data_IF_877261522507
#
_entry.id   IF_877261522507
#
_cell.length_a   1.000
_cell.length_b   1.000
_cell.length_c   1.000
_cell.angle_alpha   90.00
_cell.angle_beta   90.00
_cell.angle_gamma   90.00
#
_symmetry.space_group_name_H-M   'P 1'
#
loop_
_entity.id
_entity.type
_entity.pdbx_description
1 polymer ?
#
# COMPACT_ATOMS: atom_id res chain seq x y z
N UNK A 1 22.90 -8.56 9.51
CA UNK A 1 22.10 -7.37 9.98
C UNK A 1 22.43 -7.19 11.45
N UNK A 2 22.86 -6.08 11.32
CA UNK A 2 22.81 -5.01 12.68
C UNK A 2 21.86 -5.38 13.63
N UNK A 3 21.93 -5.52 14.96
CA UNK A 3 21.15 -5.70 16.31
C UNK A 3 20.99 -4.40 16.54
N UNK A 4 19.38 -3.95 16.81
CA UNK A 4 19.05 -2.74 17.25
C UNK A 4 18.73 -1.55 16.03
N UNK A 5 19.59 -1.61 14.81
CA UNK A 5 19.52 -0.96 13.76
C UNK A 5 17.93 -0.87 13.33
N UNK A 6 17.41 0.38 12.60
CA UNK A 6 16.10 0.29 11.58
C UNK A 6 16.86 1.30 10.38
N UNK A 7 16.30 0.41 9.31
CA UNK A 7 16.28 0.94 8.01
C UNK A 7 15.28 1.17 7.67
N UNK A 8 15.49 2.38 7.44
CA UNK A 8 14.10 3.27 6.84
C UNK A 8 14.32 3.56 5.30
N UNK A 9 13.54 2.99 4.09
CA UNK A 9 13.62 2.67 2.57
C UNK A 9 12.91 4.14 2.28
N UNK A 10 13.28 5.05 1.47
CA UNK A 10 12.61 6.23 1.10
C UNK A 10 12.57 6.22 -0.62
N UNK A 11 11.61 6.42 -1.21
CA UNK A 11 11.91 5.51 -2.51
C UNK A 11 11.49 7.40 -3.02
N UNK A 12 11.97 8.14 -3.82
CA UNK A 12 11.90 9.21 -4.61
C UNK A 12 12.05 9.37 -5.99
N UNK A 13 11.00 9.81 -6.55
CA UNK A 13 11.06 10.54 -7.75
C UNK A 13 10.42 12.28 -8.45
N UNK A 14 11.07 12.87 -8.60
CA UNK A 14 10.42 13.94 -8.63
C UNK A 14 10.18 15.24 -7.77
N UNK A 15 10.98 15.02 -6.35
CA UNK A 15 10.50 15.10 -5.17
C UNK A 15 11.38 16.33 -4.29
N UNK A 16 11.72 16.90 -5.47
CA UNK A 16 12.57 18.44 -5.24
C UNK A 16 11.64 19.14 -3.49
N UNK A 17 10.89 19.58 -3.84
CA UNK A 17 10.12 20.20 -2.76
C UNK A 17 9.74 19.35 -1.67
N UNK A 18 9.07 18.00 -1.72
CA UNK A 18 8.49 17.47 -0.71
C UNK A 18 9.60 16.39 0.26
N UNK A 19 10.90 16.29 -0.57
CA UNK A 19 11.62 15.37 0.44
C UNK A 19 12.30 15.94 1.15
N UNK A 20 12.77 17.22 1.19
CA UNK A 20 13.06 18.09 2.49
C UNK A 20 12.28 17.90 4.06
N UNK A 21 10.91 17.96 4.12
CA UNK A 21 10.31 17.20 4.97
C UNK A 21 10.27 16.45 5.35
N UNK A 22 9.99 15.17 4.35
CA UNK A 22 10.04 13.63 5.10
C UNK A 22 11.61 13.51 5.44
N UNK A 23 12.50 13.78 4.77
CA UNK A 23 13.98 13.78 5.56
C UNK A 23 14.48 14.47 6.71
N UNK A 24 13.49 15.61 6.92
CA UNK A 24 13.69 16.04 8.34
C UNK A 24 13.21 15.45 9.48
N UNK A 25 11.86 14.81 9.60
CA UNK A 25 11.02 13.94 10.10
C UNK A 25 11.78 12.98 10.74
N UNK A 26 12.80 11.86 9.95
CA UNK A 26 13.48 10.80 9.91
C UNK A 26 14.65 11.66 10.51
N UNK A 27 15.31 12.51 10.26
CA UNK A 27 16.41 12.91 10.92
C UNK A 27 16.06 13.63 12.41
N UNK A 28 14.97 13.48 12.68
CA UNK A 28 14.89 14.20 14.10
C UNK A 28 14.52 13.52 14.85
N UNK A 29 14.38 11.94 14.48
CA UNK A 29 13.67 10.75 15.10
C UNK A 29 14.43 10.77 16.45
N UNK A 30 13.98 10.58 17.82
CA UNK A 30 14.81 10.52 19.23
C UNK A 30 15.27 8.90 19.19
N UNK A 31 15.32 7.87 18.06
CA UNK A 31 15.30 6.62 17.95
C UNK A 31 17.07 7.04 17.46
N UNK A 32 18.03 6.80 17.69
CA UNK A 32 19.49 7.00 17.47
C UNK A 32 19.81 6.24 16.05
N UNK A 33 19.55 4.84 16.15
CA UNK A 33 20.23 3.82 15.95
C UNK A 33 19.51 3.40 14.27
N UNK A 34 19.13 4.18 13.63
CA UNK A 34 18.75 4.30 12.50
C UNK A 34 19.80 4.78 10.99
N UNK A 35 19.40 3.98 9.80
CA UNK A 35 19.91 4.59 8.49
C UNK A 35 18.89 4.88 7.32
N UNK A 36 18.79 5.44 6.63
CA UNK A 36 18.16 6.16 6.22
C UNK A 36 18.34 5.73 4.67
N UNK A 37 17.73 4.62 4.30
CA UNK A 37 18.42 4.39 2.33
C UNK A 37 17.10 5.20 1.39
N UNK A 38 17.76 6.25 0.75
CA UNK A 38 17.21 7.23 -0.27
C UNK A 38 17.29 6.78 -1.51
N UNK A 39 16.28 6.10 -2.04
CA UNK A 39 16.35 5.61 -3.75
C UNK A 39 15.70 7.02 -4.57
N UNK A 40 16.94 7.41 -5.29
CA UNK A 40 16.42 7.70 -6.37
C UNK A 40 16.18 7.18 -7.80
N UNK A 41 14.71 7.46 -7.91
CA UNK A 41 14.43 6.48 -9.25
C UNK A 41 14.39 7.47 -10.54
N UNK A 42 15.38 7.67 -10.77
CA UNK A 42 15.88 8.93 -12.33
C UNK A 42 14.89 9.76 -12.18
N UNK A 43 15.19 10.62 -11.17
CA UNK A 43 14.30 12.28 -11.01
C UNK A 43 15.44 13.08 -12.06
N UNK A 44 14.45 13.93 -12.84
CA UNK A 44 14.93 14.73 -13.41
C UNK A 44 15.07 16.26 -13.25
N UNK A 45 14.34 16.38 -11.83
CA UNK A 45 14.51 17.49 -10.99
C UNK A 45 16.02 17.70 -10.18
N UNK A 46 15.76 18.53 -9.29
CA UNK A 46 16.81 18.93 -8.39
C UNK A 46 16.65 17.57 -6.85
N UNK A 47 16.16 16.57 -7.05
CA UNK A 47 15.57 15.67 -6.19
C UNK A 47 17.50 14.81 -5.69
N UNK A 48 18.18 14.51 -6.31
CA UNK A 48 19.27 14.35 -6.23
C UNK A 48 20.01 15.37 -5.19
N UNK A 49 20.01 16.58 -5.65
CA UNK A 49 20.96 17.52 -5.00
C UNK A 49 20.43 17.59 -3.41
N UNK A 50 19.22 17.42 -3.47
CA UNK A 50 18.60 17.62 -1.93
C UNK A 50 19.27 16.42 -1.49
N UNK A 51 19.57 15.32 -1.85
CA UNK A 51 19.63 14.02 -1.29
C UNK A 51 21.14 14.04 -0.90
N UNK A 52 22.09 14.86 -1.58
CA UNK A 52 23.20 15.08 -1.67
C UNK A 52 23.60 16.00 -0.63
N UNK A 53 22.75 17.26 -0.36
CA UNK A 53 22.97 17.98 0.37
C UNK A 53 22.61 17.85 1.93
N UNK A 54 21.52 16.76 2.38
CA UNK A 54 20.93 16.02 3.38
C UNK A 54 22.18 14.66 3.64
N UNK A 55 23.20 13.99 2.56
CA UNK A 55 24.06 13.11 2.89
C UNK A 55 25.07 13.77 3.58
N UNK A 56 25.61 14.64 2.90
CA UNK A 56 26.83 15.90 3.58
C UNK A 56 26.50 16.16 5.08
N UNK A 57 25.41 16.33 5.61
CA UNK A 57 24.99 16.94 6.66
C UNK A 57 25.15 15.43 7.61
N UNK A 58 24.68 14.65 7.30
CA UNK A 58 23.97 13.88 8.27
C UNK A 58 24.68 12.15 7.56
N UNK A 59 25.73 11.81 8.44
CA UNK A 59 26.39 9.92 8.09
C UNK A 59 25.06 9.20 8.23
N UNK A 60 23.85 9.07 8.62
CA UNK A 60 22.93 7.91 8.37
C UNK A 60 22.26 7.95 7.38
N UNK A 61 22.31 8.91 6.05
CA UNK A 61 21.66 9.11 4.81
C UNK A 61 22.54 8.35 4.23
N UNK A 62 21.98 7.32 3.18
CA UNK A 62 22.70 6.61 2.47
C UNK A 62 21.79 7.10 1.23
N UNK A 63 22.04 7.09 -0.06
CA UNK A 63 22.07 7.44 -1.29
C UNK A 63 22.06 6.42 -2.62
N UNK A 64 21.28 6.16 -2.90
CA UNK A 64 21.35 5.37 -3.42
C UNK A 64 20.70 5.83 -5.03
N UNK A 65 21.17 6.31 -6.83
CA UNK A 65 20.95 6.78 -7.87
C UNK A 65 20.32 5.35 -8.93
N UNK A 66 19.32 5.42 -9.18
CA UNK A 66 18.61 4.17 -10.35
C UNK A 66 18.82 4.63 -11.70
N UNK A 67 19.74 3.88 -12.53
CA UNK A 67 19.72 4.75 -13.80
C UNK A 67 18.52 5.07 -14.89
N UNK A 68 17.75 4.20 -14.70
CA UNK A 68 15.82 4.89 -14.97
C UNK A 68 14.90 4.69 -14.25
N UNK A 69 13.96 5.47 -14.69
CA UNK A 69 12.69 5.40 -13.79
C UNK A 69 11.83 4.11 -13.75
N UNK A 70 12.25 3.04 -12.51
CA UNK A 70 11.47 2.33 -12.81
C UNK A 70 10.18 1.80 -11.78
N UNK A 71 9.65 3.10 -11.24
CA UNK A 71 8.71 3.49 -10.43
C UNK A 71 9.00 2.88 -8.94
N UNK A 72 7.89 3.51 -7.99
CA UNK A 72 8.42 3.25 -6.60
C UNK A 72 8.23 1.61 -5.93
N UNK A 73 8.02 0.47 -6.76
CA UNK A 73 7.79 -0.70 -6.42
C UNK A 73 9.37 -0.96 -6.37
N UNK A 74 9.94 -1.25 -7.36
CA UNK A 74 11.69 -1.17 -8.28
C UNK A 74 12.39 -0.49 -6.69
N UNK A 75 12.22 0.56 -7.08
CA UNK A 75 12.92 1.82 -5.73
C UNK A 75 12.98 1.23 -4.80
N UNK A 76 11.91 0.45 -4.25
CA UNK A 76 11.84 0.34 -2.44
C UNK A 76 12.31 -1.23 -3.13
N UNK A 77 12.22 -2.43 -3.56
CA UNK A 77 12.94 -3.43 -3.65
C UNK A 77 15.13 -3.03 -3.15
N UNK A 78 15.06 -2.46 -4.74
CA UNK A 78 16.61 -1.54 -4.42
C UNK A 78 16.40 -1.02 -3.46
N UNK A 79 15.74 -0.27 -2.16
CA UNK A 79 16.30 0.13 -1.46
C UNK A 79 16.11 -1.20 -0.04
N UNK A 80 15.53 -1.87 -0.09
CA UNK A 80 15.71 -3.38 0.69
C UNK A 80 17.01 -4.05 0.32
N UNK A 81 17.45 -4.59 -1.22
CA UNK A 81 18.87 -4.55 -1.01
C UNK A 81 20.27 -3.71 -0.13
N UNK A 82 19.61 -2.52 -0.09
CA UNK A 82 20.56 -1.53 0.85
C UNK A 82 20.53 -1.94 2.76
N UNK A 83 19.54 -3.03 3.04
CA UNK A 83 19.27 -2.65 4.12
C UNK A 83 20.15 -3.57 4.79
N UNK A 84 20.05 -2.69 6.43
CA UNK A 84 21.69 -3.74 7.23
C UNK A 84 20.89 -4.13 8.49
N UNK A 85 19.61 -3.23 8.60
CA UNK A 85 19.24 -3.36 10.09
C UNK A 85 18.34 -4.60 10.50
N UNK A 86 18.71 -4.94 11.48
CA UNK A 86 17.76 -6.00 11.92
C UNK A 86 16.11 -5.88 11.80
N UNK A 87 15.40 -4.34 11.53
CA UNK A 87 14.45 -3.82 11.59
C UNK A 87 14.13 -3.04 10.68
N UNK A 88 13.46 -2.87 9.68
CA UNK A 88 13.00 -2.00 8.44
C UNK A 88 11.11 -1.81 8.39
N UNK A 89 11.47 -0.64 8.33
CA UNK A 89 10.32 0.50 8.01
C UNK A 89 10.20 1.03 6.04
N UNK A 90 9.38 1.33 5.52
CA UNK A 90 9.01 2.25 4.28
C UNK A 90 8.60 3.81 4.69
N UNK A 91 8.93 4.63 4.50
CA UNK A 91 8.35 5.98 4.19
C UNK A 91 7.83 6.85 2.89
N UNK A 92 7.26 7.08 2.61
CA UNK A 92 7.01 7.48 1.41
C UNK A 92 7.61 9.22 1.20
N UNK A 93 8.38 9.77 0.44
CA UNK A 93 8.92 10.92 0.23
C UNK A 93 8.02 12.16 0.49
N UNK A 94 6.65 11.99 0.51
CA UNK A 94 6.17 13.10 0.52
C UNK A 94 4.81 13.06 1.90
N UNK A 95 5.62 11.81 2.82
CA UNK A 95 4.84 11.73 4.30
C UNK A 95 5.83 12.07 5.06
N UNK A 96 5.65 11.97 6.56
CA UNK A 96 6.20 12.44 7.44
C UNK A 96 5.75 11.36 9.30
N UNK A 97 7.07 11.33 9.73
CA UNK A 97 6.69 10.27 11.09
C UNK A 97 7.32 11.33 12.22
N UNK A 98 6.08 11.22 13.50
CA UNK A 98 6.35 11.91 14.36
C UNK A 98 7.60 11.45 15.07
N UNK A 99 8.57 12.86 15.42
CA UNK A 99 9.76 12.07 16.70
C UNK A 99 10.00 10.95 17.22
N UNK A 100 9.30 10.40 17.99
CA UNK A 100 9.43 10.10 18.48
C UNK A 100 8.62 8.13 17.93
N UNK A 101 8.33 8.42 16.91
CA UNK A 101 7.33 6.97 16.16
C UNK A 101 8.52 5.82 16.03
N UNK A 102 9.67 5.99 15.40
CA UNK A 102 10.51 4.89 15.49
C UNK A 102 10.62 4.26 17.04
N UNK A 103 11.18 5.18 18.22
CA UNK A 103 11.29 4.50 19.68
C UNK A 103 9.92 4.26 19.80
N UNK A 104 8.54 4.62 19.65
CA UNK A 104 8.03 3.83 19.93
C UNK A 104 7.64 1.92 19.94
N UNK A 105 8.37 2.29 18.54
CA UNK A 105 7.77 0.77 17.48
C UNK A 105 9.26 -0.14 18.60
N UNK A 106 10.56 0.68 18.68
CA UNK A 106 11.61 -0.33 19.07
C UNK A 106 11.23 -0.56 20.50
N UNK A 107 10.42 0.38 21.57
CA UNK A 107 9.95 0.34 23.10
C UNK A 107 9.05 -1.44 23.14
N UNK A 108 8.21 -1.27 21.78
CA UNK A 108 7.15 -2.38 21.83
C UNK A 108 7.97 -3.61 21.53
N UNK A 109 8.70 -4.15 20.57
CA UNK A 109 9.73 -5.07 20.54
C UNK A 109 10.87 -5.51 21.40
N UNK A 110 10.76 -4.24 22.29
CA UNK A 110 11.88 -4.62 23.48
C UNK A 110 10.78 -5.33 24.53
N UNK A 111 9.40 -5.09 24.91
CA UNK A 111 8.47 -5.11 25.89
C UNK A 111 7.91 -6.94 25.42
N UNK A 112 8.18 -6.91 24.12
CA UNK A 112 7.79 -8.54 23.40
C UNK A 112 8.53 -8.89 22.46
N UNK A 113 9.65 -9.69 22.67
CA UNK A 113 9.99 -10.00 21.74
C UNK A 113 9.78 -11.14 20.73
N UNK A 114 8.57 -11.35 20.78
CA UNK A 114 7.73 -12.54 19.75
C UNK A 114 6.95 -11.49 18.63
N UNK A 115 7.33 -10.32 19.09
CA UNK A 115 6.41 -8.96 18.09
C UNK A 115 7.71 -9.25 16.64
N UNK A 116 6.88 -9.17 15.48
CA UNK A 116 7.66 -9.12 13.77
C UNK A 116 7.20 -7.99 13.59
N UNK A 117 6.22 -7.36 13.88
CA UNK A 117 5.65 -6.18 13.19
C UNK A 117 4.82 -5.22 14.48
N UNK A 118 4.97 -4.34 14.29
CA UNK A 118 3.97 -3.11 14.99
C UNK A 118 3.87 -2.06 13.86
N UNK A 119 2.82 -1.61 14.00
CA UNK A 119 2.02 -0.46 13.39
C UNK A 119 2.29 0.59 13.81
N UNK A 120 2.16 1.94 13.05
CA UNK A 120 1.94 3.10 13.18
C UNK A 120 0.41 3.46 13.11
N UNK A 121 0.23 4.01 14.44
CA UNK A 121 -1.10 5.22 14.06
C UNK A 121 -0.75 6.38 12.79
N UNK A 122 -1.93 6.16 12.04
CA UNK A 122 -2.07 7.44 11.18
C UNK A 122 -3.11 8.35 10.94
N UNK A 123 -2.19 9.73 10.53
CA UNK A 123 -3.21 10.79 10.22
C UNK A 123 -3.26 10.96 8.78
N UNK A 124 -4.55 11.34 8.05
CA UNK A 124 -4.50 11.65 7.20
C UNK A 124 -4.50 13.11 7.30
N UNK A 125 -3.55 13.78 6.24
CA UNK A 125 -3.30 15.14 6.54
C UNK A 125 -3.56 16.07 5.16
N UNK A 126 -4.32 16.80 5.25
CA UNK A 126 -4.70 18.11 4.04
C UNK A 126 -3.93 19.08 3.87
N UNK A 127 -2.74 18.51 2.78
CA UNK A 127 -1.87 19.53 2.49
C UNK A 127 -2.35 20.89 2.21
N UNK A 128 -3.42 21.25 1.83
CA UNK A 128 -3.54 22.70 1.84
C UNK A 128 -3.85 23.22 3.19
N UNK A 129 -4.68 22.75 4.20
CA UNK A 129 -4.69 23.13 5.45
C UNK A 129 -4.02 23.07 6.86
N UNK A 130 -3.36 21.89 6.55
CA UNK A 130 -2.55 21.06 7.65
C UNK A 130 -3.39 20.40 8.52
N UNK A 131 -5.06 20.52 8.42
CA UNK A 131 -5.53 19.60 8.88
C UNK A 131 -5.41 18.19 9.55
N UNK A 132 -5.23 17.32 10.71
CA UNK A 132 -4.82 16.16 10.51
C UNK A 132 -6.01 15.68 11.12
N UNK A 133 -6.48 14.54 10.07
CA UNK A 133 -7.39 13.68 10.89
C UNK A 133 -7.23 12.11 11.16
N UNK A 134 -7.44 11.44 12.19
CA UNK A 134 -6.92 10.55 12.66
C UNK A 134 -7.70 8.82 11.69
N UNK A 135 -7.04 8.13 11.19
CA UNK A 135 -7.13 7.20 10.46
C UNK A 135 -7.64 6.04 11.58
N UNK A 136 -9.82 6.21 10.74
CA UNK A 136 -10.45 5.51 11.70
C UNK A 136 -10.14 3.67 11.76
N UNK A 137 -8.99 3.46 12.86
CA UNK A 137 -9.11 2.03 13.15
C UNK A 137 -10.46 1.65 13.60
N UNK A 138 -10.68 -0.29 13.58
CA UNK A 138 -12.27 -0.51 13.32
C UNK A 138 -11.72 -1.16 14.98
N UNK A 139 -12.15 -0.53 15.93
CA UNK A 139 -12.42 -1.23 17.61
C UNK A 139 -12.81 -2.68 18.01
N UNK A 140 -13.11 -3.52 16.89
CA UNK A 140 -13.03 -4.54 17.05
C UNK A 140 -11.33 -5.60 17.01
N UNK A 141 -10.49 -4.63 16.58
CA UNK A 141 -9.36 -5.13 15.55
C UNK A 141 -8.51 -5.39 17.43
N UNK A 142 -8.00 -6.57 17.39
CA UNK A 142 -7.25 -6.72 18.91
C UNK A 142 -5.65 -5.62 18.77
N UNK A 143 -5.66 -5.04 19.99
CA UNK A 143 -4.27 -4.97 20.38
C UNK A 143 -2.84 -5.05 19.93
N UNK A 144 -2.70 -6.79 20.23
CA UNK A 144 -1.65 -7.40 19.52
C UNK A 144 -2.69 -8.55 19.01
N UNK A 145 -2.20 -9.68 17.88
CA UNK A 145 -2.93 -10.30 17.13
C UNK A 145 -1.59 -11.16 16.47
N UNK A 146 -2.46 -12.45 15.72
CA UNK A 146 -1.36 -13.40 14.92
C UNK A 146 -0.94 -12.84 13.88
N UNK A 147 -0.40 -13.17 12.99
CA UNK A 147 -0.17 -12.69 11.85
C UNK A 147 -0.99 -12.97 10.60
N UNK A 148 -1.64 -14.30 10.90
CA UNK A 148 -3.06 -14.57 10.52
C UNK A 148 -4.11 -13.65 10.78
N UNK A 149 -4.24 -13.38 11.54
CA UNK A 149 -5.46 -12.27 12.30
C UNK A 149 -4.94 -10.78 11.47
N UNK A 150 -3.75 -10.49 11.53
CA UNK A 150 -3.24 -9.44 10.96
C UNK A 150 -3.67 -8.95 9.86
N UNK A 151 -3.19 -10.12 8.78
CA UNK A 151 -3.72 -10.37 7.53
C UNK A 151 -5.14 -10.31 7.49
N UNK A 152 -6.11 -10.92 7.88
CA UNK A 152 -7.43 -10.73 8.26
C UNK A 152 -7.47 -9.37 7.90
N UNK A 153 -7.23 -8.37 8.98
CA UNK A 153 -7.73 -7.43 9.78
C UNK A 153 -7.36 -6.27 8.51
N UNK A 154 -6.24 -6.18 8.00
CA UNK A 154 -5.65 -5.36 7.31
C UNK A 154 -6.17 -5.56 5.39
N UNK A 155 -6.80 -6.69 5.49
CA UNK A 155 -7.01 -6.80 3.90
C UNK A 155 -8.16 -5.81 3.74
N UNK A 156 -9.28 -4.87 4.70
CA UNK A 156 -10.34 -4.58 4.44
C UNK A 156 -9.54 -2.72 5.13
N UNK A 157 -8.47 -2.42 5.32
CA UNK A 157 -8.20 -1.39 6.35
C UNK A 157 -9.27 -1.32 7.14
N UNK A 158 -8.88 -2.10 7.87
CA UNK A 158 -9.69 -1.98 9.53
C UNK A 158 -8.57 -1.31 10.42
N UNK A 159 -7.38 -1.40 10.25
CA UNK A 159 -6.49 -0.18 10.79
C UNK A 159 -5.35 -0.20 9.63
N UNK A 160 -4.27 1.45 9.52
CA UNK A 160 -3.62 1.30 9.12
C UNK A 160 -2.24 0.90 8.65
N UNK A 161 -2.10 0.22 8.14
CA UNK A 161 -0.69 -1.40 7.71
C UNK A 161 0.71 -0.59 7.80
N UNK A 162 0.78 0.13 7.54
CA UNK A 162 2.08 1.07 8.22
C UNK A 162 2.70 0.96 9.36
N UNK A 163 4.11 0.59 9.28
CA UNK A 163 4.46 0.09 10.40
C UNK A 163 5.98 -0.24 10.69
N UNK A 164 6.80 -0.93 11.42
CA UNK A 164 7.97 -1.48 11.56
C UNK A 164 8.02 -2.74 11.42
N UNK A 165 8.82 -3.50 10.50
CA UNK A 165 8.97 -4.88 10.45
C UNK A 165 10.47 -5.31 10.94
N UNK A 166 10.43 -6.56 11.40
CA UNK A 166 11.72 -7.14 11.46
C UNK A 166 11.89 -7.63 9.70
N UNK A 167 13.22 -7.22 9.77
CA UNK A 167 14.08 -7.34 8.00
C UNK A 167 13.47 -9.08 7.40
N UNK A 168 13.99 -9.93 8.31
CA UNK A 168 13.77 -10.92 7.76
C UNK A 168 12.53 -11.28 7.26
N UNK A 169 11.36 -11.08 7.39
CA UNK A 169 9.51 -11.21 7.07
C UNK A 169 9.66 -10.59 5.72
N UNK A 170 10.52 -9.65 5.18
CA UNK A 170 10.61 -9.48 3.68
C UNK A 170 11.63 -9.54 2.98
N UNK A 171 12.63 -10.40 3.42
CA UNK A 171 13.25 -11.52 2.58
C UNK A 171 12.66 -12.57 1.70
N UNK A 172 12.02 -13.38 2.28
CA UNK A 172 11.03 -13.75 1.74
C UNK A 172 9.66 -13.64 0.74
N UNK A 173 9.81 -12.43 0.57
CA UNK A 173 8.75 -11.43 -0.23
C UNK A 173 8.88 -12.11 -1.55
N UNK A 174 8.08 -12.15 -2.70
CA UNK A 174 7.61 -11.86 -3.89
C UNK A 174 8.44 -10.42 -4.61
N UNK A 175 9.25 -9.87 -5.05
CA UNK A 175 9.64 -8.79 -5.82
C UNK A 175 8.26 -7.51 -6.12
N UNK A 176 8.37 -6.77 -5.31
CA UNK A 176 7.49 -5.62 -5.49
C UNK A 176 7.26 -5.21 -6.50
N UNK A 177 8.29 -5.32 -7.59
CA UNK A 177 7.60 -4.64 -8.81
C UNK A 177 6.41 -6.01 -9.65
N UNK A 178 6.86 -6.96 -8.94
CA UNK A 178 5.80 -8.08 -9.61
C UNK A 178 4.31 -7.87 -9.59
N UNK A 179 4.06 -6.95 -8.71
CA UNK A 179 2.96 -6.40 -7.99
C UNK A 179 2.34 -5.10 -8.25
N UNK A 180 2.98 -4.49 -9.20
CA UNK A 180 3.03 -2.99 -9.99
C UNK A 180 2.59 -2.11 -9.12
N UNK A 181 1.48 -1.12 -9.36
CA UNK A 181 1.85 0.44 -8.55
C UNK A 181 1.33 0.06 -7.17
N UNK A 182 0.23 -0.87 -7.28
CA UNK A 182 -0.62 -1.36 -5.48
C UNK A 182 0.56 -2.35 -4.56
N UNK A 183 1.63 -2.49 -5.40
CA UNK A 183 3.02 -3.79 -4.66
C UNK A 183 3.03 -3.40 -3.20
N UNK A 184 2.98 -2.43 -3.03
CA UNK A 184 3.30 -1.99 -1.06
C UNK A 184 2.44 -2.59 -0.42
N UNK A 185 0.90 -2.11 -0.38
CA UNK A 185 -0.34 -2.41 -0.26
C UNK A 185 -0.55 -4.19 -0.13
N UNK A 186 0.00 -4.71 -1.18
CA UNK A 186 -0.23 -6.08 -1.62
C UNK A 186 0.56 -7.10 -0.90
N UNK A 187 1.85 -6.36 -0.65
CA UNK A 187 3.63 -7.31 -0.10
C UNK A 187 3.31 -6.97 1.73
N UNK A 188 2.55 -5.68 2.05
CA UNK A 188 1.86 -5.63 3.41
C UNK A 188 1.44 -6.90 4.07
N UNK A 189 0.34 -6.81 3.46
CA UNK A 189 -0.83 -7.64 3.79
C UNK A 189 0.14 -9.81 4.23
N UNK A 190 1.25 -9.65 3.20
CA UNK A 190 2.24 -11.09 3.31
C UNK A 190 2.95 -10.89 4.12
N UNK A 191 3.60 -9.88 4.25
CA UNK A 191 4.78 -9.79 5.36
C UNK A 191 4.01 -10.02 6.80
N UNK A 192 2.78 -8.98 7.14
CA UNK A 192 1.95 -9.72 8.43
C UNK A 192 1.54 -11.21 7.95
N UNK A 193 1.13 -11.75 7.10
CA UNK A 193 0.73 -13.02 7.63
C UNK A 193 1.92 -14.19 7.81
N UNK A 194 3.48 -13.30 7.82
CA UNK A 194 4.56 -13.74 7.56
C UNK A 194 5.09 -14.13 9.40
N UNK A 195 4.37 -12.81 10.04
CA UNK A 195 4.95 -12.69 11.54
C UNK A 195 3.74 -13.13 12.14
N UNK A 196 4.76 -13.69 13.34
CA UNK A 196 4.17 -14.53 14.82
C UNK A 196 2.98 -13.58 15.18
N UNK A 197 3.51 -12.21 15.60
CA UNK A 197 2.93 -11.68 16.17
C UNK A 197 3.17 -9.83 15.82
N UNK A 198 1.47 -9.08 15.62
CA UNK A 198 1.49 -7.93 14.67
C UNK A 198 0.65 -7.01 16.02
N UNK A 199 1.27 -5.99 16.50
CA UNK A 199 1.03 -4.83 17.72
C UNK A 199 0.29 -3.39 16.84
N UNK A 200 -0.94 -3.53 17.37
CA UNK A 200 -1.33 -1.94 17.13
C UNK A 200 -0.16 -1.24 17.92
N UNK A 201 0.72 -0.24 17.39
CA UNK A 201 1.55 0.61 18.07
C UNK A 201 1.12 1.87 18.45
N UNK A 202 1.70 2.64 18.38
CA UNK A 202 1.72 4.37 18.86
C UNK A 202 2.43 5.40 18.29
N UNK A 203 3.56 4.65 17.65
CA UNK A 203 4.18 6.03 16.74
C UNK A 203 3.19 6.60 15.77
N UNK A 204 3.32 7.62 15.75
CA UNK A 204 2.39 8.11 14.21
C UNK A 204 3.10 8.47 13.14
N UNK A 205 2.23 8.26 12.24
CA UNK A 205 2.32 8.53 10.94
C UNK A 205 2.06 9.44 9.88
N UNK A 206 1.86 10.32 9.76
CA UNK A 206 1.95 11.75 8.65
C UNK A 206 1.27 11.29 7.09
N UNK A 207 0.05 10.55 6.83
CA UNK A 207 -0.13 10.49 4.97
C UNK A 207 -1.02 11.91 4.59
N UNK A 208 0.29 12.22 3.77
CA UNK A 208 -0.44 13.70 3.29
C UNK A 208 -0.89 13.31 1.71
N UNK A 209 -2.65 13.77 1.68
CA UNK A 209 -2.99 13.37 0.46
C UNK A 209 -3.27 14.67 -0.05
N UNK A 210 -1.92 13.78 -2.04
CA UNK A 210 -1.40 14.96 -2.44
C UNK A 210 -2.42 14.91 -3.73
N UNK A 211 -2.98 15.92 -4.35
CA UNK A 211 -3.89 16.05 -5.07
C UNK A 211 -2.79 15.84 -6.76
N UNK A 212 -1.36 15.46 -6.42
CA UNK A 212 -0.64 15.05 -7.55
C UNK A 212 -0.50 13.30 -7.07
N UNK A 213 -1.27 13.01 -6.31
CA UNK A 213 -1.04 11.59 -5.82
C UNK A 213 -1.59 10.19 -7.30
N UNK A 214 -1.09 9.69 -7.98
CA UNK A 214 -1.18 8.40 -9.41
C UNK A 214 -3.01 7.96 -8.48
N UNK A 215 -3.48 7.91 -7.35
CA UNK A 215 -4.67 7.76 -7.16
C UNK A 215 -5.85 8.33 -7.46
N UNK A 216 -5.05 9.83 -8.12
CA UNK A 216 -6.03 10.55 -8.56
C UNK A 216 -6.30 11.08 -9.81
N UNK A 217 -5.11 10.87 -10.43
CA UNK A 217 -4.86 10.90 -12.26
C UNK A 217 -6.04 10.06 -12.79
N UNK A 218 -6.80 10.37 -14.00
CA UNK A 218 -7.31 9.27 -15.04
C UNK A 218 -6.60 8.62 -15.64
N UNK A 219 -5.91 7.91 -14.88
CA UNK A 219 -4.78 6.89 -15.87
C UNK A 219 -5.41 5.57 -15.85
N UNK A 220 -5.26 5.25 -16.93
CA UNK A 220 -5.62 3.32 -17.05
C UNK A 220 -4.91 2.38 -16.25
N UNK A 221 -3.55 2.82 -15.51
CA UNK A 221 -2.71 2.60 -15.00
C UNK A 221 -3.32 1.31 -13.50
N UNK A 222 -4.34 2.54 -13.22
CA UNK A 222 -5.00 2.69 -11.89
C UNK A 222 -5.55 0.72 -12.08
N UNK A 223 -5.72 0.36 -12.93
CA UNK A 223 -6.64 -0.84 -13.30
C UNK A 223 -5.95 -1.98 -12.54
N UNK A 224 -4.42 -1.70 -12.54
CA UNK A 224 -3.05 -2.61 -12.46
C UNK A 224 -3.58 -3.23 -11.15
N UNK A 225 -4.52 -2.40 -10.10
CA UNK A 225 -4.91 -3.10 -8.60
C UNK A 225 -5.86 -4.12 -9.06
N UNK A 226 -6.16 -4.42 -9.81
CA UNK A 226 -7.19 -5.76 -10.31
C UNK A 226 -6.01 -7.13 -10.45
N UNK A 227 -4.79 -6.62 -10.98
CA UNK A 227 -3.34 -7.70 -11.18
C UNK A 227 -3.37 -7.68 -9.52
N UNK A 228 -2.94 -6.56 -9.34
CA UNK A 228 -2.05 -6.63 -8.11
C UNK A 228 -3.24 -7.88 -6.40
N UNK A 229 -4.82 -7.18 -6.83
CA UNK A 229 -5.20 -8.50 -5.70
C UNK A 229 -5.45 -9.78 -6.65
N UNK A 230 -5.31 -9.88 -7.68
CA UNK A 230 -5.45 -11.17 -8.32
C UNK A 230 -4.29 -12.11 -7.82
N UNK A 231 -2.97 -11.11 -8.15
CA UNK A 231 -1.46 -12.10 -7.57
C UNK A 231 -1.64 -12.02 -5.65
N UNK A 232 -2.26 -11.32 -4.87
CA UNK A 232 -2.37 -11.79 -3.63
C UNK A 232 -3.21 -12.96 -3.54
N UNK A 233 -4.16 -12.49 -3.98
CA UNK A 233 -5.42 -14.14 -4.01
C UNK A 233 -4.66 -15.03 -4.40
N UNK A 234 -3.70 -15.79 -5.30
CA UNK A 234 -2.59 -16.49 -5.44
C UNK A 234 -1.86 -17.18 -4.34
N UNK A 235 -0.67 -15.84 -3.93
CA UNK A 235 -0.40 -15.74 -3.00
C UNK A 235 -0.88 -16.85 -1.68
N UNK A 236 -2.30 -15.99 -1.16
CA UNK A 236 -2.97 -16.32 0.00
C UNK A 236 -3.28 -18.13 -0.30
N UNK A 237 -3.74 -18.82 -1.60
CA UNK A 237 -4.12 -19.66 -1.70
C UNK A 237 -3.07 -20.81 -1.95
N UNK A 238 -1.95 -20.14 -2.35
CA UNK A 238 -0.54 -20.99 -2.21
C UNK A 238 -0.18 -21.54 -0.76
N UNK A 239 -0.32 -20.45 0.07
CA UNK A 239 -0.27 -20.71 1.46
C UNK A 239 -1.15 -21.46 2.45
N UNK A 240 -1.89 -21.71 1.56
CA UNK A 240 -3.60 -22.30 2.45
C UNK A 240 -4.02 -21.47 3.17
N UNK A 241 -4.15 -20.37 3.54
CA UNK A 241 -4.25 -19.42 4.56
C UNK A 241 -6.09 -19.96 4.19
N UNK A 242 -6.61 -19.75 5.96
CA UNK A 242 -8.20 -20.11 6.50
C UNK A 242 -8.74 -19.38 5.35
N UNK A 243 -10.16 -20.00 4.69
CA UNK A 243 -11.36 -19.67 3.81
C UNK A 243 -11.92 -18.21 4.38
N UNK A 244 -12.04 -17.73 5.86
CA UNK A 244 -12.41 -16.07 6.22
C UNK A 244 -11.62 -15.47 5.27
N UNK A 245 -9.87 -15.22 5.15
CA UNK A 245 -8.96 -14.48 4.94
C UNK A 245 -9.49 -14.19 3.15
N UNK A 246 -9.57 -15.65 2.57
CA UNK A 246 -9.99 -15.77 1.19
C UNK A 246 -11.28 -14.99 0.67
N UNK A 247 -12.43 -14.83 1.73
CA UNK A 247 -13.92 -14.28 1.33
C UNK A 247 -13.41 -12.59 2.10
N UNK A 248 -12.61 -12.49 3.03
CA UNK A 248 -12.41 -10.92 2.89
C UNK A 248 -11.62 -10.06 2.01
N UNK A 249 -11.12 -11.09 1.37
CA UNK A 249 -10.33 -10.25 0.08
C UNK A 249 -11.41 -10.30 -1.45
N UNK A 250 -11.72 -11.91 -1.13
CA UNK A 250 -12.71 -11.72 -2.31
C UNK A 250 -14.02 -10.39 -2.34
N UNK A 251 -14.27 -10.26 -1.26
CA UNK A 251 -15.07 -9.21 -1.29
C UNK A 251 -14.70 -7.54 -1.54
N UNK A 252 -13.29 -7.25 -1.01
CA UNK A 252 -12.38 -6.31 -1.52
C UNK A 252 -12.61 -6.31 -2.85
N UNK A 253 -11.94 -7.34 -3.44
CA UNK A 253 -11.66 -7.78 -4.97
C UNK A 253 -12.98 -7.32 -5.59
N UNK A 254 -14.35 -7.52 -5.73
CA UNK A 254 -15.55 -7.40 -6.02
C UNK A 254 -15.81 -5.55 -5.77
N UNK A 255 -15.34 -5.05 -4.77
CA UNK A 255 -15.57 -3.70 -4.79
C UNK A 255 -14.68 -2.36 -5.76
N UNK A 256 -13.48 -3.34 -4.86
CA UNK A 256 -12.14 -2.75 -6.20
C UNK A 256 -12.85 -2.83 -8.25
N UNK A 257 -13.22 -4.17 -8.42
CA UNK A 257 -14.13 -4.39 -9.50
C UNK A 257 -14.69 -3.37 -10.04
N UNK A 258 -15.64 -3.28 -9.20
CA UNK A 258 -17.05 -2.37 -9.58
C UNK A 258 -16.68 -1.24 -9.25
N UNK A 259 -15.86 -0.31 -8.58
CA UNK A 259 -14.69 0.99 -8.84
C UNK A 259 -14.21 0.85 -9.82
N UNK A 260 -13.53 0.33 -10.56
CA UNK A 260 -12.62 0.18 -11.77
C UNK A 260 -13.65 -0.17 -12.98
N UNK A 261 -14.57 -0.75 -13.30
CA UNK A 261 -15.59 -0.12 -14.15
C UNK A 261 -16.20 0.82 -14.02
N UNK A 262 -16.84 1.59 -13.08
CA UNK A 262 -16.99 2.92 -12.86
C UNK A 262 -16.11 3.95 -13.25
N UNK A 263 -14.74 3.69 -12.91
CA UNK A 263 -13.83 4.21 -13.37
C UNK A 263 -13.40 4.62 -14.96
N UNK A 264 -13.77 3.35 -15.85
CA UNK A 264 -13.87 2.72 -17.19
C UNK A 264 -15.40 3.58 -17.43
N UNK A 265 -16.19 3.40 -17.27
CA UNK A 265 -17.57 3.86 -17.47
C UNK A 265 -17.46 5.58 -18.22
N UNK A 266 -16.53 6.56 -16.77
CA UNK A 266 -16.52 7.73 -16.53
C UNK A 266 -15.64 8.22 -17.13
N UNK A 267 -14.74 7.56 -17.52
CA UNK A 267 -13.50 7.89 -18.24
C UNK A 267 -13.05 7.58 -20.20
N UNK A 268 -13.91 6.20 -20.32
CA UNK A 268 -13.33 6.00 -21.79
C UNK A 268 -13.55 6.65 -22.90
N UNK A 269 -14.54 8.07 -22.62
CA UNK A 269 -14.34 8.72 -24.06
C UNK A 269 -12.85 10.37 -23.80
N UNK A 270 -12.06 9.90 -22.67
CA UNK A 270 -10.84 10.53 -22.71
C UNK A 270 -9.70 9.19 -23.28
N UNK A 271 -10.23 7.92 -22.93
CA UNK A 271 -8.97 7.36 -23.39
C UNK A 271 -8.91 6.59 -24.96
N UNK A 272 -7.55 6.84 -25.40
CA UNK A 272 -7.46 5.68 -26.93
C UNK A 272 -7.99 4.50 -26.49
N UNK A 273 -8.97 4.05 -28.44
CA UNK A 273 -9.06 2.90 -28.80
C UNK A 273 -8.09 1.41 -28.03
N UNK A 274 -6.71 1.57 -28.21
CA UNK A 274 -6.01 0.46 -27.47
C UNK A 274 -6.09 0.67 -26.04
N UNK A 275 -6.27 1.76 -25.12
CA UNK A 275 -6.77 1.85 -24.15
C UNK A 275 -7.91 1.00 -23.64
N UNK A 276 -9.02 1.21 -24.34
CA UNK A 276 -10.19 0.86 -23.90
C UNK A 276 -10.49 -0.50 -23.96
N UNK A 277 -9.95 -1.12 -25.39
CA UNK A 277 -9.96 -2.45 -25.55
C UNK A 277 -8.87 -2.90 -24.45
N UNK A 278 -7.94 -2.57 -24.41
CA UNK A 278 -7.04 -3.69 -22.46
C UNK A 278 -8.17 -3.20 -21.62
N UNK A 279 -8.66 -2.15 -21.54
CA UNK A 279 -9.26 -1.97 -20.11
C UNK A 279 -10.62 -3.03 -19.90
N UNK A 280 -11.33 -2.99 -21.48
CA UNK A 280 -12.43 -4.13 -21.58
C UNK A 280 -12.34 -5.78 -21.32
N UNK A 281 -11.11 -5.82 -22.06
CA UNK A 281 -10.29 -6.98 -21.65
C UNK A 281 -9.97 -7.54 -20.77
N UNK A 282 -9.26 -6.55 -19.63
CA UNK A 282 -9.00 -6.66 -17.97
C UNK A 282 -10.30 -6.79 -17.41
N UNK A 283 -11.40 -5.99 -17.59
CA UNK A 283 -12.10 -6.44 -16.95
C UNK A 283 -12.90 -7.42 -17.14
N UNK A 284 -12.83 -8.11 -18.15
CA UNK A 284 -13.36 -9.10 -18.49
C UNK A 284 -12.59 -10.50 -17.96
N UNK A 285 -11.65 -10.41 -17.98
CA UNK A 285 -10.50 -11.71 -17.60
C UNK A 285 -10.87 -11.40 -15.84
N UNK A 286 -10.43 -10.23 -15.58
CA UNK A 286 -10.55 -10.52 -13.98
C UNK A 286 -12.48 -10.86 -13.28
N UNK A 287 -13.37 -10.40 -13.69
CA UNK A 287 -14.58 -10.88 -13.82
C UNK A 287 -14.93 -12.98 -13.61
N UNK A 288 -14.02 -13.43 -14.81
CA UNK A 288 -14.35 -14.76 -14.66
C UNK A 288 -13.35 -15.22 -13.43
N UNK A 289 -12.56 -14.77 -13.01
CA UNK A 289 -11.87 -14.99 -11.33
C UNK A 289 -12.79 -14.80 -10.21
N UNK A 290 -13.94 -14.64 -10.18
CA UNK A 290 -14.82 -14.55 -9.10
C UNK A 290 -15.52 -15.71 -8.86
N UNK A 291 -15.45 -15.91 -7.86
CA UNK A 291 -16.45 -17.46 -7.59
C UNK A 291 -17.53 -16.92 -6.10
N UNK A 292 -19.33 -16.49 -7.29
CA UNK A 292 -20.05 -16.97 -6.31
C UNK A 292 -20.26 -17.35 -5.29
N UNK A 293 -19.79 -18.60 -4.79
CA UNK A 293 -19.85 -19.19 -4.05
C UNK A 293 -19.30 -18.93 -2.55
N UNK A 294 -18.16 -17.91 -3.05
CA UNK A 294 -16.99 -17.18 -2.17
C UNK A 294 -17.84 -15.77 -1.81
N UNK A 295 -18.57 -15.17 -2.43
CA UNK A 295 -19.03 -13.80 -2.41
C UNK A 295 -20.34 -14.12 -1.44
N UNK A 296 -20.23 -13.41 -0.54
CA UNK A 296 -21.76 -13.54 0.36
C UNK A 296 -23.16 -13.01 -0.26
N UNK A 297 -24.22 -13.51 -0.19
CA UNK A 297 -25.32 -13.74 -0.98
C UNK A 297 -25.87 -12.22 -0.95
N UNK A 298 -26.06 -11.94 -0.09
CA UNK A 298 -26.14 -10.00 -0.30
C UNK A 298 -25.48 -9.01 -1.17
N UNK A 299 -24.62 -10.03 -1.72
CA UNK A 299 -23.34 -9.03 -2.22
C UNK A 299 -23.68 -9.47 -4.13
N UNK A 300 -23.85 -10.69 -3.84
CA UNK A 300 -24.05 -11.29 -5.17
C UNK A 300 -25.64 -11.18 -5.55
N UNK A 301 -26.80 -11.31 -5.04
CA UNK A 301 -28.56 -10.78 -5.18
C UNK A 301 -28.79 -9.53 -4.81
N UNK A 302 -27.54 -8.71 -4.72
CA UNK A 302 -28.37 -7.29 -4.43
C UNK A 302 -28.11 -5.97 -6.55
N UNK A 303 -29.88 -6.20 -6.07
CA UNK A 303 -30.37 -5.93 -7.50
C UNK A 303 -29.31 -5.22 -8.87
N UNK A 304 -28.88 -4.21 -8.21
CA UNK A 304 -27.44 -3.39 -8.58
C UNK A 304 -26.42 -3.60 -9.15
N UNK A 305 -25.81 -4.95 -8.75
CA UNK A 305 -24.28 -5.65 -8.79
C UNK A 305 -24.81 -7.71 -9.01
N UNK A 306 -26.05 -7.70 -9.12
CA UNK A 306 -26.38 -8.76 -9.56
C UNK A 306 -25.41 -9.96 -10.86
N UNK A 307 -24.63 -10.81 -9.91
CA UNK A 307 -23.53 -11.76 -10.63
C UNK A 307 -24.48 -12.18 -12.10
N UNK A 308 -23.69 -12.15 -13.22
CA UNK A 308 -24.38 -12.47 -14.17
C UNK A 308 -23.09 -13.93 -14.86
N UNK A 309 -23.88 -15.10 -15.68
CA UNK A 309 -22.90 -16.25 -16.57
C UNK A 309 -21.72 -15.50 -16.70
N UNK A 310 -21.93 -14.52 -17.61
CA UNK A 310 -21.41 -13.77 -18.78
C UNK A 310 -20.58 -12.40 -17.93
N UNK A 311 -19.43 -11.90 -18.34
CA UNK A 311 -19.36 -10.50 -18.12
C UNK A 311 -20.42 -9.73 -19.15
N UNK A 312 -20.54 -9.51 -19.68
CA UNK A 312 -21.18 -8.91 -21.02
C UNK A 312 -22.54 -8.75 -20.17
N UNK A 313 -23.41 -9.68 -20.34
CA UNK A 313 -24.01 -9.53 -18.97
C UNK A 313 -24.53 -8.70 -18.57
N UNK A 314 -23.38 -9.05 -17.16
CA UNK A 314 -23.16 -8.26 -15.96
C UNK A 314 -22.90 -6.65 -16.00
N UNK A 315 -21.91 -6.53 -17.16
CA UNK A 315 -21.12 -5.28 -17.95
C UNK A 315 -22.87 -4.40 -18.02
N UNK A 316 -23.55 -5.19 -19.29
CA UNK A 316 -24.79 -4.13 -19.35
C UNK A 316 -25.73 -3.72 -18.45
N UNK A 317 -25.86 -4.50 -17.66
CA UNK A 317 -26.46 -4.16 -16.07
C UNK A 317 -25.89 -2.91 -15.59
N UNK A 318 -24.40 -3.08 -15.40
CA UNK A 318 -23.75 -1.92 -14.82
C UNK A 318 -23.84 -0.46 -15.79
N UNK A 319 -24.20 -0.72 -16.91
CA UNK A 319 -24.04 0.68 -17.94
C UNK A 319 -25.46 1.17 -17.15
N UNK A 320 -26.95 0.31 -17.01
CA UNK A 320 -28.33 0.82 -17.15
C UNK A 320 -27.97 1.86 -15.75
N UNK A 321 -27.13 1.40 -14.42
CA UNK A 321 -26.82 1.35 -13.66
C UNK A 321 -26.73 2.22 -13.16
N UNK A 322 -25.66 2.74 -14.18
CA UNK A 322 -24.32 4.05 -14.04
C UNK A 322 -25.14 5.32 -14.64
N UNK A 323 -25.50 5.01 -15.63
CA UNK A 323 -26.69 6.13 -16.40
C UNK A 323 -27.76 6.54 -15.70
N UNK A 324 -28.09 5.45 -14.97
CA UNK A 324 -29.55 6.27 -14.20
C UNK A 324 -28.67 7.35 -12.67
N UNK A 325 -27.62 6.93 -12.43
CA UNK A 325 -27.13 7.53 -11.84
C UNK A 325 -27.45 6.79 -10.29
N UNK A 326 -27.72 5.79 -10.09
CA UNK A 326 -28.16 4.84 -9.13
C UNK A 326 -27.18 4.47 -8.24
N UNK A 327 -25.96 4.50 -8.53
CA UNK A 327 -25.00 4.84 -7.14
C UNK A 327 -24.36 5.70 -7.31
N UNK A 328 -24.09 5.85 -6.00
CA UNK A 328 -23.34 6.58 -5.24
C UNK A 328 -21.86 6.12 -4.66
N UNK A 329 -20.91 5.70 -5.83
CA UNK A 329 -19.75 4.84 -5.85
C UNK A 329 -19.08 5.62 -5.05
N UNK A 330 -18.73 5.11 -3.69
CA UNK A 330 -17.95 5.41 -2.79
C UNK A 330 -17.22 6.99 -2.91
N UNK A 331 -17.55 7.60 -2.14
CA UNK A 331 -16.72 9.06 -1.40
C UNK A 331 -15.95 7.58 -0.58
#
# INVERSE_FOLDING_TARGET
MTKGLVSIIVAAYNAEDLLPRCLDSLLAQTYGNLEVIVINDASTDRTQKVIDAYKAKDGRIVSVAMPVNSGAPAARNEGMRHTRGEFMTMVDADDEIAENAIESCMNDFAGNPELDFVTFEMYLVDPSTNEKTPFKTNPKVPQTMTGEEACYWSILYDFAPNGVSRSPLEQDMPALAEYGQHSDETVTHLIMLNARYVKLGKGIYYYYQMPSSVTHKTDIRRMEILDSRLLLKKQLEERKVPDRILLRLERRRWKEFISMCYFYWTNKDSLTQDEQDTAIGKLAAVYETFSWKRLPIGTVLKPRFMMFPSFGLFYMQLRTVFALKLINVCR
#
